data_IF_669619758059
#
_entry.id   IF_669619758059
#
_cell.length_a   1.000
_cell.length_b   1.000
_cell.length_c   1.000
_cell.angle_alpha   90.00
_cell.angle_beta   90.00
_cell.angle_gamma   90.00
#
_symmetry.space_group_name_H-M   'P 1'
#
loop_
_entity.id
_entity.type
_entity.pdbx_description
1 polymer ?
#
# COMPACT_ATOMS: atom_id res chain seq x y z
N UNK A 1 18.29 8.83 -4.07
CA UNK A 1 18.50 7.95 -2.96
C UNK A 1 18.37 7.09 -1.91
N UNK A 2 18.87 6.31 -1.57
CA UNK A 2 18.13 5.04 -0.37
C UNK A 2 19.18 4.97 0.33
N UNK A 3 18.60 4.52 2.21
CA UNK A 3 19.87 3.90 3.11
C UNK A 3 20.58 3.31 2.53
N UNK A 4 20.97 2.41 1.41
CA UNK A 4 21.75 1.21 0.93
C UNK A 4 22.27 1.73 -0.47
N UNK A 5 21.41 2.75 -0.96
CA UNK A 5 22.16 3.00 -2.30
C UNK A 5 20.83 3.56 -2.87
N UNK A 6 20.78 3.53 -4.74
CA UNK A 6 19.80 4.51 -5.52
C UNK A 6 18.72 3.18 -5.19
N UNK A 7 17.29 3.72 -4.89
CA UNK A 7 16.26 2.97 -4.90
C UNK A 7 15.84 3.16 -6.36
N UNK A 8 15.36 2.20 -7.27
CA UNK A 8 14.89 1.71 -8.75
C UNK A 8 13.29 2.73 -8.31
N UNK A 9 13.41 3.33 -8.85
CA UNK A 9 11.80 4.36 -8.97
C UNK A 9 11.19 3.70 -10.80
N UNK A 10 9.94 3.62 -10.99
CA UNK A 10 9.38 3.73 -12.56
C UNK A 10 8.04 4.95 -12.08
N UNK A 11 7.96 6.05 -13.09
CA UNK A 11 6.88 6.85 -13.38
C UNK A 11 5.70 6.08 -14.39
N UNK A 12 4.63 6.47 -13.94
CA UNK A 12 3.85 6.31 -14.96
C UNK A 12 2.96 7.91 -14.77
N UNK A 13 2.52 8.00 -16.14
CA UNK A 13 1.97 9.21 -16.28
C UNK A 13 0.51 8.83 -17.75
N UNK A 14 0.06 9.02 -17.41
CA UNK A 14 -1.20 8.89 -19.06
C UNK A 14 -1.19 10.57 -19.80
N UNK A 15 -0.50 11.34 -19.23
CA UNK A 15 -0.12 12.41 -20.04
C UNK A 15 1.12 12.89 -20.73
N UNK A 16 1.90 13.63 -21.31
CA UNK A 16 3.40 13.88 -21.70
C UNK A 16 3.53 14.94 -20.74
N UNK A 17 3.17 15.91 -20.79
CA UNK A 17 3.43 17.28 -19.31
C UNK A 17 1.99 17.41 -18.24
N UNK A 18 2.53 18.02 -17.36
CA UNK A 18 1.65 18.64 -16.35
C UNK A 18 1.94 20.02 -16.26
N UNK A 19 1.35 21.12 -16.36
CA UNK A 19 1.81 22.56 -15.67
C UNK A 19 1.39 23.04 -14.44
N UNK A 20 0.41 22.70 -14.15
CA UNK A 20 0.05 22.27 -12.63
C UNK A 20 0.14 21.49 -11.60
N UNK A 21 1.24 22.15 -10.45
CA UNK A 21 0.97 20.98 -9.63
C UNK A 21 0.11 19.86 -8.85
N UNK A 22 0.22 18.94 -8.68
CA UNK A 22 -0.38 17.52 -8.31
C UNK A 22 -0.74 16.51 -7.36
N UNK A 23 -1.12 16.10 -6.69
CA UNK A 23 -1.15 15.12 -5.73
C UNK A 23 0.02 14.07 -6.56
N UNK A 24 1.14 13.51 -6.81
CA UNK A 24 1.57 12.34 -6.77
C UNK A 24 1.07 10.95 -5.70
N UNK A 25 0.66 9.82 -6.82
CA UNK A 25 0.84 8.50 -6.18
C UNK A 25 1.98 7.96 -6.25
N UNK A 26 2.27 7.29 -4.80
CA UNK A 26 3.61 6.33 -4.92
C UNK A 26 2.92 5.19 -4.01
N UNK A 27 3.34 3.92 -5.02
CA UNK A 27 3.23 2.93 -5.14
C UNK A 27 4.18 1.83 -4.66
N UNK A 28 3.48 1.24 -3.42
CA UNK A 28 4.35 -0.12 -3.03
C UNK A 28 3.57 -1.12 -3.11
N UNK A 29 4.35 -2.01 -4.06
CA UNK A 29 4.02 -3.40 -4.17
C UNK A 29 3.96 -4.16 -3.57
N UNK A 30 3.21 -5.35 -3.40
CA UNK A 30 2.94 -6.68 -2.77
C UNK A 30 3.55 -7.82 -3.02
N UNK A 31 4.01 -8.90 -2.14
CA UNK A 31 4.78 -10.18 -1.99
C UNK A 31 5.07 -10.16 -0.77
N UNK A 32 5.09 -10.35 0.62
CA UNK A 32 5.29 -10.30 1.21
C UNK A 32 6.82 -9.62 2.11
N UNK A 33 7.32 -8.41 1.53
CA UNK A 33 8.39 -8.06 0.92
C UNK A 33 9.33 -9.06 1.17
N UNK A 34 8.84 -10.18 0.68
CA UNK A 34 10.08 -10.64 0.11
C UNK A 34 9.83 -11.03 -1.80
N UNK A 35 9.08 -11.21 -2.29
CA UNK A 35 8.45 -10.90 -3.76
C UNK A 35 7.96 -10.28 -4.20
N UNK A 36 7.57 -9.93 -5.75
CA UNK A 36 7.49 -8.75 -6.73
C UNK A 36 8.47 -7.80 -6.98
N UNK A 37 7.89 -7.01 -7.74
CA UNK A 37 8.73 -5.59 -8.37
C UNK A 37 7.76 -4.92 -9.31
N UNK A 38 8.68 -4.44 -9.89
CA UNK A 38 8.12 -3.08 -11.02
C UNK A 38 7.42 -4.07 -12.26
N UNK A 39 7.56 -4.87 -12.35
CA UNK A 39 7.44 -5.62 -13.62
C UNK A 39 5.97 -6.33 -12.83
N UNK A 40 6.20 -7.42 -11.71
CA UNK A 40 5.00 -8.03 -11.34
C UNK A 40 3.82 -6.88 -11.11
N UNK A 41 3.86 -5.71 -10.74
CA UNK A 41 2.38 -4.92 -10.42
C UNK A 41 2.80 -3.74 -11.69
N UNK A 42 3.66 -3.89 -12.71
CA UNK A 42 3.35 -2.84 -14.14
C UNK A 42 1.84 -2.79 -14.83
N UNK A 43 1.40 -3.48 -14.52
CA UNK A 43 -0.42 -3.76 -15.00
C UNK A 43 -1.42 -2.60 -14.20
N UNK A 44 -0.72 -3.15 -13.00
CA UNK A 44 -1.80 -2.56 -12.09
C UNK A 44 -1.32 -1.09 -12.14
N UNK A 45 -0.36 -0.73 -11.87
CA UNK A 45 0.12 0.91 -12.09
C UNK A 45 -0.57 2.03 -12.90
N UNK A 46 -0.20 1.28 -14.29
CA UNK A 46 -0.92 1.50 -15.09
C UNK A 46 -1.98 2.17 -15.25
N UNK A 47 -2.79 0.85 -15.03
CA UNK A 47 -4.28 1.24 -14.69
C UNK A 47 -4.65 2.24 -13.24
N UNK A 48 -4.03 2.30 -12.59
CA UNK A 48 -4.12 3.23 -11.54
C UNK A 48 -3.79 4.55 -11.87
N UNK A 49 -3.03 4.71 -12.56
CA UNK A 49 -2.55 6.21 -13.11
C UNK A 49 -3.25 6.76 -14.24
N UNK A 50 -3.76 5.82 -14.89
CA UNK A 50 -4.79 6.22 -16.39
C UNK A 50 -5.96 6.93 -15.80
N UNK A 51 -6.64 5.76 -14.65
CA UNK A 51 -8.18 5.99 -13.96
C UNK A 51 -7.62 7.39 -12.86
N UNK A 52 -6.88 7.73 -12.86
CA UNK A 52 -6.79 8.33 -11.75
C UNK A 52 -6.32 9.93 -12.37
N UNK A 53 -6.13 9.57 -14.05
CA UNK A 53 -5.04 10.78 -14.17
C UNK A 53 -4.19 11.58 -13.34
N UNK A 54 -3.57 10.95 -12.84
CA UNK A 54 -2.38 11.54 -11.57
C UNK A 54 -1.22 10.44 -12.04
N UNK A 55 0.06 11.74 -11.96
CA UNK A 55 1.64 10.41 -12.00
C UNK A 55 1.61 9.62 -10.73
N UNK A 56 2.12 8.62 -11.06
CA UNK A 56 2.55 7.14 -9.96
C UNK A 56 3.77 6.92 -10.29
N UNK A 57 4.33 6.88 -9.19
CA UNK A 57 5.54 6.32 -8.93
C UNK A 57 5.68 5.08 -8.14
N UNK A 58 5.81 4.05 -8.69
CA UNK A 58 6.53 2.80 -7.87
C UNK A 58 7.77 2.81 -7.62
N UNK A 59 7.78 2.37 -6.57
CA UNK A 59 8.85 1.93 -5.94
C UNK A 59 9.56 0.49 -5.74
N UNK A 60 10.51 0.18 -6.26
CA UNK A 60 11.09 -1.28 -5.97
C UNK A 60 12.67 -1.22 -4.90
N UNK A 61 11.69 -1.60 -3.66
CA UNK A 61 12.58 -1.71 -2.50
C UNK A 61 13.17 -2.37 -2.38
N UNK A 62 14.02 -2.36 -1.39
CA UNK A 62 14.76 -3.53 -1.05
C UNK A 62 13.71 -5.28 -0.46
N UNK A 63 14.21 -6.20 -0.94
CA UNK A 63 13.53 -7.43 -0.56
C UNK A 63 14.07 -8.30 0.75
N UNK A 64 13.76 -8.70 1.51
CA UNK A 64 13.99 -10.27 2.06
C UNK A 64 14.15 -11.76 1.06
N UNK A 65 15.27 -11.71 1.48
CA UNK A 65 15.59 -12.75 2.60
C UNK A 65 17.17 -11.49 2.65
N UNK A 66 17.39 -11.04 1.41
CA UNK A 66 18.64 -10.97 1.21
C UNK A 66 18.97 -9.02 2.56
N UNK A 67 17.59 -8.66 2.20
CA UNK A 67 17.41 -7.30 3.12
C UNK A 67 16.34 -7.02 3.75
N UNK A 68 16.48 -7.61 5.04
CA UNK A 68 15.58 -8.39 6.11
C UNK A 68 14.71 -7.04 6.58
N UNK A 69 13.63 -7.33 7.42
CA UNK A 69 13.54 -5.88 8.24
C UNK A 69 14.51 -5.07 8.98
N UNK A 70 14.33 -3.66 8.82
CA UNK A 70 13.23 -2.53 8.35
C UNK A 70 13.56 -2.47 7.14
N UNK A 71 14.92 -2.71 5.61
CA UNK A 71 14.88 -2.38 4.72
C UNK A 71 14.11 -1.79 3.37
N UNK A 72 12.83 -2.97 3.21
CA UNK A 72 12.14 -2.06 3.02
C UNK A 72 10.88 -0.80 3.12
N UNK A 73 10.93 -0.89 4.35
CA UNK A 73 10.33 0.52 4.85
C UNK A 73 11.15 1.82 4.83
N UNK A 74 12.39 1.12 5.12
CA UNK A 74 13.81 2.51 4.90
C UNK A 74 13.52 3.09 3.61
N UNK A 75 13.36 2.05 2.70
CA UNK A 75 13.60 2.35 1.17
C UNK A 75 12.26 3.16 0.77
N UNK A 76 11.07 2.69 1.39
CA UNK A 76 9.88 3.18 1.03
C UNK A 76 9.55 4.58 1.53
N UNK A 77 9.98 5.08 2.73
CA UNK A 77 10.23 6.37 3.47
C UNK A 77 10.98 7.22 2.58
N UNK A 78 11.91 7.12 2.33
CA UNK A 78 13.39 7.83 1.58
C UNK A 78 12.45 7.57 0.35
N UNK A 79 11.93 7.07 -0.65
CA UNK A 79 11.24 7.22 -2.17
C UNK A 79 10.29 8.27 -1.66
N UNK A 80 9.39 8.50 -0.70
CA UNK A 80 8.05 9.14 -0.32
C UNK A 80 8.74 10.80 -0.11
N UNK A 81 9.84 10.61 0.75
CA UNK A 81 10.04 11.61 0.94
C UNK A 81 10.88 12.52 -0.31
N UNK A 82 11.94 11.63 -1.03
CA UNK A 82 12.45 12.45 -2.52
C UNK A 82 11.02 12.68 -3.28
N UNK A 83 9.74 11.77 -3.07
CA UNK A 83 8.84 12.42 -4.46
C UNK A 83 8.50 13.50 -3.77
N UNK A 84 8.03 13.40 -2.68
CA UNK A 84 7.56 14.67 -1.92
C UNK A 84 8.17 16.23 -2.23
N UNK A 85 9.76 15.92 -1.79
CA UNK A 85 10.38 16.97 -2.44
C UNK A 85 10.66 17.73 -3.45
N UNK A 86 9.70 17.17 -4.76
CA UNK A 86 9.40 17.71 -6.25
C UNK A 86 10.43 17.25 -6.91
N UNK A 87 11.99 16.40 -6.98
CA UNK A 87 12.85 16.71 -7.54
C UNK A 87 12.32 16.95 -8.96
N UNK A 88 13.95 17.71 -9.59
CA UNK A 88 13.59 17.81 -11.04
C UNK A 88 13.86 16.46 -12.23
N UNK A 89 14.43 15.64 -12.04
CA UNK A 89 13.69 14.43 -12.15
C UNK A 89 12.38 13.46 -12.40
N UNK A 90 11.22 14.19 -11.46
CA UNK A 90 10.57 13.93 -11.60
C UNK A 90 9.67 14.36 -12.72
N UNK A 91 9.74 16.09 -13.20
CA UNK A 91 9.08 16.95 -14.18
C UNK A 91 8.21 17.59 -13.89
N UNK A 92 7.41 17.69 -12.45
CA UNK A 92 6.11 18.02 -11.87
C UNK A 92 6.87 18.08 -10.40
N UNK A 93 6.03 19.37 -10.08
CA UNK A 93 5.63 19.50 -8.62
C UNK A 93 4.31 19.00 -7.83
N UNK A 94 4.93 18.38 -6.36
CA UNK A 94 3.77 17.65 -6.04
C UNK A 94 2.98 18.35 -4.77
N UNK A 95 1.81 18.29 -5.10
CA UNK A 95 0.79 19.35 -3.74
C UNK A 95 0.66 18.46 -2.62
N UNK A 96 0.68 16.43 -2.99
CA UNK A 96 0.75 16.26 -1.89
C UNK A 96 1.06 14.47 -2.62
N UNK A 97 0.81 13.71 -1.29
CA UNK A 97 1.41 12.44 -1.69
C UNK A 97 0.26 11.60 -1.20
N UNK A 98 -0.44 10.50 -1.95
CA UNK A 98 -1.15 9.61 -2.40
C UNK A 98 -0.74 8.28 -2.24
N UNK A 99 -0.58 7.60 -0.78
CA UNK A 99 0.25 6.18 -0.38
C UNK A 99 -0.62 5.37 -0.75
N UNK A 100 0.04 4.39 -1.62
CA UNK A 100 -1.32 3.63 -1.88
C UNK A 100 -0.16 1.81 -2.47
N UNK A 101 -0.52 0.81 -2.08
CA UNK A 101 -0.17 -0.60 -1.88
C UNK A 101 -0.72 -1.00 -1.42
N UNK A 102 -0.66 -3.01 -2.23
CA UNK A 102 -1.34 -4.03 -1.66
C UNK A 102 -0.44 -4.98 -0.97
N UNK A 103 -1.02 -5.86 -0.18
CA UNK A 103 -0.24 -7.08 0.87
C UNK A 103 0.49 -6.11 1.67
N UNK A 104 1.66 -6.26 1.61
CA UNK A 104 3.08 -5.72 2.11
C UNK A 104 3.17 -4.15 1.74
N UNK A 105 3.11 -3.92 0.49
CA UNK A 105 2.95 -2.53 0.34
C UNK A 105 1.78 -1.87 0.92
N UNK A 106 0.31 -2.63 1.07
CA UNK A 106 -0.50 -2.20 2.11
C UNK A 106 -0.09 -1.75 3.33
N UNK A 107 0.73 -2.68 4.20
CA UNK A 107 1.29 -2.77 5.27
C UNK A 107 2.24 -0.98 5.00
N UNK A 108 2.93 -1.18 4.20
CA UNK A 108 4.14 0.00 3.84
C UNK A 108 3.42 1.15 4.01
N UNK A 109 2.55 1.08 3.25
CA UNK A 109 1.67 2.49 3.11
C UNK A 109 0.57 3.20 4.17
N UNK A 110 0.65 2.05 5.68
CA UNK A 110 -0.02 2.27 6.82
C UNK A 110 1.34 3.03 7.32
N UNK A 111 2.38 2.31 7.69
CA UNK A 111 3.85 2.86 8.26
C UNK A 111 3.96 3.85 7.64
N UNK A 112 4.53 4.36 6.22
CA UNK A 112 4.86 5.68 5.74
C UNK A 112 3.50 6.94 6.08
N UNK A 113 2.68 6.30 6.24
CA UNK A 113 1.05 7.40 6.70
C UNK A 113 1.84 7.91 7.99
N UNK A 114 2.20 6.89 8.78
CA UNK A 114 2.74 7.24 10.14
C UNK A 114 3.79 7.80 10.64
N UNK A 115 4.72 7.67 9.47
CA UNK A 115 6.30 8.30 9.65
C UNK A 115 6.35 9.46 9.52
N UNK A 116 5.55 9.98 7.98
CA UNK A 116 5.10 11.15 8.05
C UNK A 116 4.17 12.29 8.36
N UNK A 117 3.45 11.64 9.15
CA UNK A 117 2.56 12.54 10.49
C UNK A 117 3.21 12.60 11.57
N UNK A 118 4.57 11.46 11.81
CA UNK A 118 5.45 12.50 12.99
C UNK A 118 6.55 13.25 12.99
N UNK A 119 7.10 13.08 11.43
CA UNK A 119 8.10 13.50 10.72
C UNK A 119 8.02 14.31 9.60
N UNK A 120 6.66 14.79 9.20
CA UNK A 120 6.65 15.80 8.27
C UNK A 120 7.62 15.49 7.12
N UNK A 121 6.90 15.39 5.73
CA UNK A 121 7.82 15.60 4.50
C UNK A 121 7.56 17.19 3.84
N UNK A 122 8.43 17.51 2.56
CA UNK A 122 7.88 18.49 2.06
C UNK A 122 6.45 18.99 1.83
N UNK A 123 5.69 18.08 1.33
CA UNK A 123 3.73 17.78 1.42
C UNK A 123 3.55 16.85 1.92
N UNK A 124 2.53 16.81 2.56
CA UNK A 124 1.64 16.54 3.02
C UNK A 124 1.06 14.69 2.27
N UNK A 125 0.64 13.60 3.53
CA UNK A 125 0.21 12.70 2.61
C UNK A 125 -1.28 13.03 2.48
N UNK A 126 -1.96 13.12 1.34
CA UNK A 126 -3.96 13.59 1.65
C UNK A 126 -3.90 12.25 1.28
N UNK A 127 -3.87 11.16 1.09
CA UNK A 127 -4.81 10.10 1.25
C UNK A 127 -3.90 8.79 1.39
N UNK A 128 -3.86 7.75 1.74
CA UNK A 128 -3.65 6.22 1.88
C UNK A 128 -4.75 5.54 1.45
N UNK A 129 -3.95 4.62 0.56
CA UNK A 129 -5.33 3.21 0.17
C UNK A 129 -4.42 1.98 0.34
N UNK A 130 -4.40 1.32 1.70
CA UNK A 130 -4.29 -0.10 1.86
C UNK A 130 -4.92 -0.80 1.14
N UNK A 131 -4.92 -1.89 0.10
CA UNK A 131 -5.35 -2.59 -0.06
C UNK A 131 -4.70 -4.31 0.49
N UNK A 132 -5.86 -4.50 0.70
CA UNK A 132 -5.16 -5.78 1.45
C UNK A 132 -4.62 -5.81 2.69
N UNK A 133 -4.56 -4.84 3.31
CA UNK A 133 -2.92 -4.81 4.18
C UNK A 133 -2.80 -6.06 5.41
N UNK A 134 -1.74 -6.10 5.67
CA UNK A 134 -1.07 -7.07 7.01
C UNK A 134 -0.36 -6.10 7.96
N UNK A 135 -1.71 -5.45 8.55
CA UNK A 135 -0.96 -4.47 9.53
C UNK A 135 -1.35 -5.13 11.07
N UNK A 136 -1.59 -5.99 11.11
CA UNK A 136 -1.76 -6.81 12.52
C UNK A 136 -1.06 -7.88 12.54
N UNK A 137 -1.04 -8.54 13.13
CA UNK A 137 -0.45 -10.38 13.47
C UNK A 137 -1.92 -10.95 12.97
N UNK A 138 -1.82 -11.68 11.82
CA UNK A 138 -3.42 -12.65 11.20
C UNK A 138 -3.01 -13.88 12.12
N UNK A 139 -1.92 -14.16 12.82
CA UNK A 139 -1.99 -15.99 13.24
C UNK A 139 -3.36 -16.21 14.30
N UNK A 140 -4.51 -17.16 14.53
CA UNK A 140 -4.85 -17.19 15.44
C UNK A 140 -6.81 -16.09 15.14
N UNK A 141 -6.39 -15.56 13.63
CA UNK A 141 -7.22 -14.95 13.48
C UNK A 141 -8.85 -15.59 12.92
N UNK A 142 -9.88 -15.72 12.79
CA UNK A 142 -11.17 -16.50 11.71
C UNK A 142 -10.75 -16.42 10.81
N UNK A 143 -10.33 -15.12 10.04
CA UNK A 143 -9.89 -15.33 8.72
C UNK A 143 -8.87 -15.97 8.29
N UNK A 144 -8.24 -16.20 9.28
CA UNK A 144 -7.00 -17.09 8.99
C UNK A 144 -7.29 -18.59 9.45
N UNK A 145 -8.23 -18.89 9.95
CA UNK A 145 -8.45 -20.32 9.77
C UNK A 145 -9.34 -20.70 8.97
N UNK A 146 -10.28 -19.67 8.19
CA UNK A 146 -11.15 -19.85 6.98
C UNK A 146 -10.69 -19.89 6.09
N UNK A 147 -9.45 -19.40 5.90
CA UNK A 147 -8.75 -18.98 3.99
C UNK A 147 -7.59 -19.53 3.94
N UNK A 148 -6.96 -19.82 5.17
CA UNK A 148 -5.57 -20.23 4.85
C UNK A 148 -4.87 -21.07 4.20
N UNK A 149 -6.01 -22.14 3.31
CA UNK A 149 -6.30 -23.40 2.29
C UNK A 149 -6.89 -23.15 1.21
N UNK A 150 -6.64 -23.27 -0.11
CA UNK A 150 -7.28 -23.18 -0.91
C UNK A 150 -7.90 -21.48 -1.41
N UNK A 151 -7.31 -20.60 -1.40
CA UNK A 151 -7.43 -18.96 -1.10
C UNK A 151 -5.98 -18.40 -1.91
N UNK A 152 -5.58 -18.57 -2.82
CA UNK A 152 -4.40 -18.38 -3.18
C UNK A 152 -3.01 -18.35 -2.44
N UNK A 153 -3.47 -17.15 -1.18
CA UNK A 153 -2.96 -16.91 -0.21
C UNK A 153 -2.68 -17.91 0.79
N UNK A 154 -1.49 -18.48 0.96
CA UNK A 154 -1.50 -19.64 2.09
C UNK A 154 -0.70 -19.74 3.39
N UNK A 155 -1.43 -20.39 4.34
CA UNK A 155 -0.44 -20.20 5.86
C UNK A 155 0.63 -20.30 5.82
N UNK A 156 1.13 -21.17 4.62
CA UNK A 156 2.57 -21.86 4.33
C UNK A 156 3.56 -20.66 3.90
N UNK A 157 2.76 -20.21 2.71
CA UNK A 157 3.25 -19.00 2.32
C UNK A 157 3.69 -17.98 2.94
N UNK A 158 2.47 -17.55 3.87
CA UNK A 158 2.55 -16.47 5.12
C UNK A 158 3.67 -16.64 6.07
N UNK A 159 3.90 -17.88 6.51
CA UNK A 159 4.84 -19.12 7.80
C UNK A 159 6.44 -18.42 6.82
N UNK A 160 6.54 -18.44 5.35
CA UNK A 160 7.63 -18.40 4.68
C UNK A 160 8.29 -16.82 4.36
N UNK A 161 7.11 -16.02 4.34
CA UNK A 161 7.34 -14.92 4.39
C UNK A 161 7.79 -14.32 5.52
N UNK A 162 6.92 -14.27 6.70
CA UNK A 162 7.14 -13.64 7.93
C UNK A 162 8.54 -14.15 8.21
N UNK A 163 8.95 -15.57 8.25
CA UNK A 163 10.49 -15.77 8.80
C UNK A 163 11.16 -15.44 7.59
N UNK A 164 11.05 -14.95 6.48
CA UNK A 164 12.49 -14.27 6.04
C UNK A 164 12.44 -12.84 6.18
N UNK A 165 11.24 -12.50 6.56
CA UNK A 165 11.49 -10.66 6.38
C UNK A 165 11.48 -10.39 7.88
N UNK A 166 11.39 -10.89 8.90
CA UNK A 166 11.43 -11.42 10.43
C UNK A 166 11.19 -9.88 11.42
N UNK A 167 10.07 -9.02 10.87
CA UNK A 167 9.79 -7.68 11.56
C UNK A 167 9.52 -8.58 12.79
N UNK A 168 10.18 -8.25 14.24
CA UNK A 168 9.66 -8.13 15.59
C UNK A 168 8.56 -7.61 15.85
N UNK A 169 7.76 -8.61 16.59
CA UNK A 169 5.90 -8.41 16.97
C UNK A 169 5.33 -7.24 17.44
N UNK A 170 6.78 -6.83 18.41
CA UNK A 170 6.46 -5.45 19.11
C UNK A 170 6.72 -4.40 18.38
N UNK A 171 7.31 -4.04 16.62
CA UNK A 171 7.52 -2.89 16.09
C UNK A 171 6.76 -2.61 15.16
N UNK A 172 6.22 -1.72 15.74
CA UNK A 172 5.01 -0.92 14.74
C UNK A 172 5.30 -0.62 13.40
N UNK A 173 6.67 -0.62 12.69
CA UNK A 173 7.02 -0.77 11.40
C UNK A 173 6.68 -2.08 10.64
N UNK A 174 6.80 -3.11 11.51
CA UNK A 174 6.15 -4.24 11.16
C UNK A 174 4.83 -4.49 11.38
N UNK A 175 3.94 -3.93 12.27
CA UNK A 175 2.65 -4.29 12.75
C UNK A 175 2.67 -2.91 12.94
N UNK A 176 1.69 -2.22 11.95
CA UNK A 176 1.71 -0.37 12.02
C UNK A 176 -0.14 -0.70 13.04
N UNK A 177 -0.30 -1.82 13.10
CA UNK A 177 -1.70 -1.51 13.98
C UNK A 177 -1.04 -0.61 15.36
N UNK A 178 -0.12 -0.87 16.05
CA UNK A 178 0.95 -0.88 17.21
C UNK A 178 0.97 0.63 16.80
N UNK A 179 1.00 1.44 16.00
CA UNK A 179 1.23 2.98 15.90
C UNK A 179 0.07 3.45 16.57
N UNK A 180 0.71 4.75 16.33
CA UNK A 180 -0.62 6.18 16.38
C UNK A 180 -1.23 6.46 15.19
N UNK A 181 -2.60 6.34 15.40
CA UNK A 181 -3.69 6.22 14.41
C UNK A 181 -4.05 8.01 14.80
N UNK A 182 -3.64 8.29 15.50
CA UNK A 182 -4.52 9.72 15.60
C UNK A 182 -4.55 10.90 14.81
N UNK A 183 -3.02 10.70 13.93
CA UNK A 183 -2.57 11.70 12.95
C UNK A 183 -2.65 10.64 11.30
N UNK A 184 -3.49 9.38 11.19
CA UNK A 184 -3.86 8.87 9.93
C UNK A 184 -4.38 9.49 9.04
N UNK A 185 -3.72 9.53 7.80
CA UNK A 185 -4.13 10.54 6.72
C UNK A 185 -5.84 10.20 6.18
N UNK A 186 -6.58 10.43 5.79
CA UNK A 186 -7.83 10.39 4.91
C UNK A 186 -7.29 8.91 4.26
N UNK A 187 -8.87 8.00 4.64
CA UNK A 187 -7.93 6.71 3.77
C UNK A 187 -9.36 5.75 3.07
N UNK A 188 -8.72 5.18 2.67
CA UNK A 188 -9.54 4.13 1.75
C UNK A 188 -8.87 2.53 1.53
N UNK A 189 -9.87 2.42 2.27
CA UNK A 189 -8.98 0.86 2.85
C UNK A 189 -10.24 -0.24 2.38
N UNK A 190 -9.11 -1.27 1.72
CA UNK A 190 -10.13 -2.42 0.93
C UNK A 190 -9.55 -3.65 1.61
N UNK A 191 -10.31 -4.50 1.54
CA UNK A 191 -10.11 -6.13 1.85
C UNK A 191 -10.70 -7.06 1.14
N UNK A 192 -10.17 -8.15 0.93
CA UNK A 192 -10.97 -9.19 0.16
C UNK A 192 -11.52 -10.24 0.86
N UNK A 193 -12.87 -10.78 1.00
CA UNK A 193 -13.25 -11.16 1.62
C UNK A 193 -13.03 -12.82 2.13
N UNK A 194 -12.61 -13.38 0.86
CA UNK A 194 -11.76 -14.99 0.87
C UNK A 194 -10.42 -14.69 1.37
N UNK A 195 -10.04 -14.17 2.37
CA UNK A 195 -8.68 -13.82 2.15
C UNK A 195 -8.13 -14.03 3.86
N UNK A 196 -6.88 -14.74 4.06
CA UNK A 196 -6.20 -15.14 5.50
C UNK A 196 -6.25 -13.78 6.40
N UNK A 197 -5.43 -12.75 5.74
CA UNK A 197 -5.30 -11.91 6.82
C UNK A 197 -6.48 -10.60 6.28
N UNK A 198 -7.66 -10.92 6.00
CA UNK A 198 -8.63 -10.10 6.09
C UNK A 198 -9.33 -9.50 7.27
N UNK A 199 -9.09 -9.93 8.54
CA UNK A 199 -9.52 -9.64 9.79
C UNK A 199 -8.52 -8.59 10.49
N UNK A 200 -7.17 -8.55 9.70
CA UNK A 200 -6.04 -7.78 9.44
C UNK A 200 -6.41 -6.58 9.49
N UNK A 201 -7.16 -5.86 8.24
CA UNK A 201 -7.54 -4.66 7.37
C UNK A 201 -8.62 -4.65 8.29
N UNK A 202 -9.97 -5.62 8.67
CA UNK A 202 -10.61 -4.93 9.59
C UNK A 202 -10.33 -4.35 10.85
N UNK A 203 -9.27 -5.01 11.60
CA UNK A 203 -8.50 -4.47 13.01
C UNK A 203 -8.22 -2.64 12.50
N UNK A 204 -7.67 -2.45 11.37
CA UNK A 204 -7.10 -1.29 11.10
C UNK A 204 -8.20 -0.23 11.21
N UNK A 205 -9.72 -0.39 9.89
CA UNK A 205 -10.93 -0.23 9.98
C UNK A 205 -10.91 0.03 11.22
N UNK A 206 -11.49 -0.37 12.81
CA UNK A 206 -11.90 -0.09 13.93
C UNK A 206 -10.97 0.73 14.23
N UNK A 207 -9.62 0.78 14.45
CA UNK A 207 -8.45 1.81 14.69
C UNK A 207 -8.43 3.15 14.02
N UNK A 208 -8.83 3.21 13.31
CA UNK A 208 -9.10 4.37 12.45
C UNK A 208 -10.53 5.43 12.68
N UNK A 209 -11.68 4.11 13.30
CA UNK A 209 -12.74 4.69 13.72
C UNK A 209 -12.84 5.06 15.14
N UNK A 210 -12.20 4.39 15.90
CA UNK A 210 -11.48 4.86 17.05
C UNK A 210 -10.87 6.03 17.12
N UNK A 211 -9.91 6.16 16.70
CA UNK A 211 -9.06 7.17 16.56
C UNK A 211 -9.96 8.88 15.42
N UNK A 212 -11.00 8.05 15.03
CA UNK A 212 -12.01 9.55 14.57
C UNK A 212 -11.16 10.13 13.62
N UNK A 213 -11.05 8.91 12.98
CA UNK A 213 -10.59 9.14 11.31
C UNK A 213 -11.29 8.96 10.65
N UNK A 214 -10.83 10.00 9.19
CA UNK A 214 -12.05 9.51 7.56
C UNK A 214 -11.38 8.79 7.30
N UNK A 215 -12.51 7.73 6.92
CA UNK A 215 -12.10 7.14 5.81
C UNK A 215 -13.18 6.09 5.32
N UNK A 216 -13.01 5.92 4.05
CA UNK A 216 -14.13 4.54 3.46
C UNK A 216 -13.36 3.01 3.68
N UNK A 217 -14.38 2.23 4.31
CA UNK A 217 -13.95 1.07 4.17
C UNK A 217 -14.37 -0.12 2.82
N UNK A 218 -14.08 -0.60 2.06
CA UNK A 218 -14.35 -1.42 1.32
C UNK A 218 -13.99 -2.76 1.38
N UNK A 219 -15.11 -4.12 1.85
CA UNK A 219 -14.42 -5.06 1.68
C UNK A 219 -15.34 -6.12 0.14
N UNK A 220 -14.44 -6.16 -0.73
CA UNK A 220 -14.56 -6.81 -1.80
C UNK A 220 -14.89 -8.04 -1.98
N UNK A 221 -16.31 -8.32 -2.29
CA UNK A 221 -16.76 -9.67 -2.00
C UNK A 221 -16.53 -10.76 -2.92
N UNK A 222 -16.02 -12.32 -2.68
CA UNK A 222 -16.07 -13.39 -2.87
C UNK A 222 -15.08 -13.09 -3.81
N UNK A 223 -13.96 -12.33 -3.88
CA UNK A 223 -12.36 -11.89 -4.05
C UNK A 223 -11.26 -12.50 -3.24
N UNK A 224 -10.49 -13.16 -3.46
CA UNK A 224 -9.07 -13.86 -3.19
C UNK A 224 -8.26 -12.79 -2.56
N UNK A 225 -7.05 -12.92 -1.59
CA UNK A 225 -5.95 -11.75 -1.93
C UNK A 225 -5.38 -11.64 -3.28
N UNK A 226 -4.92 -10.69 -3.30
CA UNK A 226 -4.04 -10.41 -4.72
C UNK A 226 -5.23 -10.21 -5.94
N UNK A 227 -6.57 -9.64 -5.83
CA UNK A 227 -7.26 -9.85 -6.70
C UNK A 227 -7.04 -8.74 -7.67
N UNK A 228 -6.56 -7.66 -7.44
CA UNK A 228 -5.96 -6.53 -8.30
C UNK A 228 -5.12 -6.95 -8.76
N UNK A 229 -4.44 -7.59 -8.73
CA UNK A 229 -3.22 -8.40 -10.03
C UNK A 229 -4.09 -9.11 -10.86
N UNK A 230 -5.04 -10.03 -10.13
CA UNK A 230 -5.72 -10.96 -11.27
C UNK A 230 -6.85 -10.43 -12.21
N UNK A 231 -7.13 -9.42 -12.71
CA UNK A 231 -7.73 -9.18 -13.04
C UNK A 231 -8.30 -9.22 -14.28
N UNK A 232 -7.49 -10.17 -15.12
CA UNK A 232 -7.50 -11.06 -16.32
C UNK A 232 -8.13 -12.33 -15.56
N UNK A 233 -8.71 -12.73 -15.04
CA UNK A 233 -9.07 -13.95 -14.29
C UNK A 233 -9.81 -14.09 -13.21
N UNK A 234 -9.97 -12.93 -12.66
CA UNK A 234 -11.11 -12.44 -11.42
C UNK A 234 -11.99 -11.64 -12.34
N UNK A 235 -13.19 -12.38 -12.61
CA UNK A 235 -14.34 -11.65 -13.19
C UNK A 235 -14.62 -10.33 -12.99
N UNK A 236 -15.06 -9.81 -11.42
CA UNK A 236 -15.36 -8.87 -10.89
C UNK A 236 -14.14 -7.77 -10.22
N UNK A 237 -12.68 -8.61 -10.78
CA UNK A 237 -12.21 -7.78 -10.12
C UNK A 237 -11.38 -6.07 -11.02
N UNK A 238 -11.44 -5.86 -11.87
CA UNK A 238 -11.98 -4.74 -13.41
C UNK A 238 -13.08 -3.64 -12.31
N UNK A 239 -13.97 -4.32 -12.09
CA UNK A 239 -15.06 -3.28 -11.04
C UNK A 239 -14.76 -2.73 -9.71
N UNK A 240 -13.71 -4.05 -9.34
CA UNK A 240 -13.69 -4.18 -7.89
C UNK A 240 -12.34 -2.75 -8.09
N UNK A 241 -11.74 -2.73 -8.70
CA UNK A 241 -10.85 -1.61 -8.95
C UNK A 241 -11.60 -0.02 -9.01
N UNK A 242 -12.23 -0.20 -10.10
CA UNK A 242 -13.11 1.05 -10.69
C UNK A 242 -13.88 1.60 -9.22
N UNK A 243 -14.43 0.78 -8.24
CA UNK A 243 -15.12 1.37 -7.14
C UNK A 243 -13.62 1.80 -6.05
N UNK A 244 -12.41 1.42 -5.77
CA UNK A 244 -11.71 1.68 -5.47
C UNK A 244 -11.05 3.12 -5.75
N UNK A 245 -11.08 3.37 -6.87
CA UNK A 245 -10.57 4.12 -7.85
C UNK A 245 -11.62 5.76 -7.40
N UNK A 246 -12.94 5.15 -7.50
CA UNK A 246 -14.17 5.86 -7.17
C UNK A 246 -14.66 6.60 -5.55
N UNK A 247 -13.74 5.37 -4.64
CA UNK A 247 -13.91 6.12 -3.43
C UNK A 247 -12.38 6.71 -3.47
N UNK A 248 -11.22 6.67 -4.32
CA UNK A 248 -10.10 7.67 -3.84
C UNK A 248 -10.46 9.04 -4.29
N UNK A 249 -11.46 9.12 -5.86
CA UNK A 249 -11.62 10.90 -5.81
C UNK A 249 -12.52 11.20 -4.93
N UNK A 250 -13.76 10.23 -4.05
CA UNK A 250 -14.71 10.78 -3.49
C UNK A 250 -13.86 11.42 -2.58
N UNK A 251 -12.77 10.99 -1.71
CA UNK A 251 -11.92 10.88 -0.69
C UNK A 251 -11.37 12.34 -0.98
N UNK A 252 -10.70 12.57 -2.21
CA UNK A 252 -10.13 13.93 -2.43
C UNK A 252 -10.49 14.95 -2.93
N UNK A 253 -12.26 14.37 -2.98
CA UNK A 253 -13.08 16.02 -3.44
C UNK A 253 -13.27 15.47 -5.17
N UNK A 254 -13.13 14.40 -5.89
CA UNK A 254 -12.59 14.97 -7.17
C UNK A 254 -14.00 14.37 -7.82
#
# INVERSE_FOLDING_TARGET
PGPAGGIPLRLYDARESRSEPAPIITFFHGGGFVIGDLATHHALCTEIAALMDLPLVAVDYRRAPEAPFPAAIEDCEAAARWIASSPAELGYEASGLITIGDSAGGNATVVIGQLLAATPAAVPVVLQVPIFPLVADANGSASMAAFSEGFLLTGETMAFFDAAYGAPRDDARGFPILGDHSAAPPTVLVTASLDPIRDSGRAYAKALADAGRDFVFLEMKGVTHSFTNLRGAVPSAQGDLERIIAAMRLMLGA
#
